data_IF_895902258742
#
_entry.id   IF_895902258742
#
_cell.length_a   1.000
_cell.length_b   1.000
_cell.length_c   1.000
_cell.angle_alpha   90.00
_cell.angle_beta   90.00
_cell.angle_gamma   90.00
#
_symmetry.space_group_name_H-M   'P 1'
#
loop_
_entity.id
_entity.type
_entity.pdbx_description
1 polymer ?
#
# COMPACT_ATOMS: atom_id res chain seq x y z
N UNK A 1 3.81 -6.74 3.62
CA UNK A 1 3.37 -5.86 2.37
C UNK A 1 4.47 -6.58 0.72
N UNK A 2 5.21 -5.82 1.13
CA UNK A 2 6.59 -5.80 -0.22
C UNK A 2 6.01 -6.92 -1.03
N UNK A 3 6.10 -8.52 -0.65
CA UNK A 3 6.27 -9.71 -1.62
C UNK A 3 5.00 -9.72 -1.95
N UNK A 4 3.52 -9.65 -1.11
CA UNK A 4 2.69 -9.57 -1.80
C UNK A 4 2.34 -8.85 -3.09
N UNK A 5 2.67 -7.08 -2.83
CA UNK A 5 2.37 -6.45 -3.71
C UNK A 5 3.19 -6.43 -4.97
N UNK A 6 4.80 -6.86 -4.86
CA UNK A 6 5.15 -7.54 -6.15
C UNK A 6 5.14 -8.74 -7.00
N UNK A 7 4.53 -9.23 -6.04
CA UNK A 7 3.36 -10.74 -6.70
C UNK A 7 1.73 -10.40 -7.69
N UNK A 8 1.78 -9.62 -7.03
CA UNK A 8 0.29 -8.78 -7.62
C UNK A 8 0.97 -7.99 -8.35
N UNK A 9 1.32 -7.11 -8.78
CA UNK A 9 1.32 -6.13 -9.24
C UNK A 9 2.41 -6.65 -10.50
N UNK A 10 3.24 -7.53 -10.62
CA UNK A 10 3.92 -8.27 -11.60
C UNK A 10 2.99 -9.18 -12.56
N UNK A 11 2.04 -9.40 -12.11
CA UNK A 11 0.81 -10.36 -13.06
C UNK A 11 -0.19 -9.40 -13.94
N UNK A 12 0.30 -7.98 -13.91
CA UNK A 12 -0.08 -6.96 -14.72
C UNK A 12 0.99 -6.20 -15.36
N UNK A 13 1.83 -7.04 -16.00
CA UNK A 13 2.82 -6.84 -16.81
C UNK A 13 2.49 -5.78 -17.64
N UNK A 14 1.10 -5.30 -18.43
CA UNK A 14 0.89 -5.06 -19.51
C UNK A 14 0.78 -3.29 -19.21
N UNK A 15 0.65 -3.17 -18.03
CA UNK A 15 0.27 -1.79 -16.84
C UNK A 15 1.38 -1.25 -16.27
N UNK A 16 2.46 -1.96 -15.54
CA UNK A 16 3.71 -1.74 -14.89
C UNK A 16 4.74 -1.78 -15.65
N UNK A 17 4.82 -3.07 -16.39
CA UNK A 17 6.02 -3.06 -17.14
C UNK A 17 7.36 -3.36 -16.55
N UNK A 18 8.77 -2.82 -16.72
CA UNK A 18 9.98 -2.29 -15.41
C UNK A 18 9.53 -2.22 -14.74
N UNK A 19 8.66 -1.34 -14.51
CA UNK A 19 8.43 -0.25 -13.67
C UNK A 19 7.92 -0.85 -12.04
N UNK A 20 7.74 -2.21 -11.84
CA UNK A 20 6.90 -2.91 -11.14
C UNK A 20 7.94 -2.49 -9.77
N UNK A 21 9.10 -2.94 -9.88
CA UNK A 21 9.96 -2.79 -8.21
C UNK A 21 9.82 -1.38 -7.43
N UNK A 22 9.81 -0.60 -8.97
CA UNK A 22 9.58 1.07 -8.23
C UNK A 22 8.49 1.34 -7.29
N UNK A 23 7.27 1.00 -8.10
CA UNK A 23 6.19 1.17 -8.14
C UNK A 23 5.90 0.44 -6.26
N UNK A 24 6.38 -0.70 -6.31
CA UNK A 24 6.49 -1.48 -5.30
C UNK A 24 7.05 -0.39 -3.64
N UNK A 25 8.00 -0.18 -4.26
CA UNK A 25 8.56 0.63 -3.07
C UNK A 25 7.99 1.70 -2.57
N UNK A 26 7.21 2.67 -3.67
CA UNK A 26 6.84 3.52 -3.88
C UNK A 26 5.37 3.40 -2.75
N UNK A 27 4.66 2.46 -2.63
CA UNK A 27 3.74 1.77 -2.31
C UNK A 27 4.37 1.38 -0.50
N UNK A 28 5.46 1.22 -0.52
CA UNK A 28 6.26 0.82 0.73
C UNK A 28 6.45 1.20 1.72
N UNK A 29 7.45 1.99 1.04
CA UNK A 29 7.20 3.98 2.01
C UNK A 29 7.08 4.66 2.60
N UNK A 30 5.27 4.72 1.77
CA UNK A 30 4.30 5.84 1.99
C UNK A 30 3.65 4.82 2.97
N UNK A 31 3.22 3.78 3.03
CA UNK A 31 2.46 2.82 3.89
C UNK A 31 3.42 2.79 5.38
N UNK A 32 4.67 2.11 5.12
CA UNK A 32 5.34 2.41 5.82
C UNK A 32 5.30 3.55 7.37
N UNK A 33 5.46 4.61 6.38
CA UNK A 33 5.43 6.13 6.94
C UNK A 33 4.31 6.04 7.68
N UNK A 34 3.37 6.28 7.26
CA UNK A 34 1.89 6.18 8.12
C UNK A 34 1.62 5.13 9.07
N UNK A 35 1.77 3.96 8.84
CA UNK A 35 1.58 3.26 9.77
C UNK A 35 2.87 3.84 11.20
N UNK A 36 4.04 4.34 10.98
CA UNK A 36 4.98 4.87 12.06
C UNK A 36 4.01 6.46 12.82
N UNK A 37 3.69 7.00 11.85
CA UNK A 37 3.30 8.77 12.66
C UNK A 37 1.97 8.73 12.64
N UNK A 38 0.98 8.28 11.65
CA UNK A 38 -0.45 8.26 11.68
C UNK A 38 -1.58 7.63 12.35
N UNK A 39 -1.26 6.19 11.92
CA UNK A 39 -2.15 5.23 11.96
C UNK A 39 -2.10 4.81 13.53
N UNK A 40 -3.57 5.25 14.07
CA UNK A 40 -3.98 4.76 15.43
C UNK A 40 -4.49 3.69 15.94
N UNK A 41 -4.80 2.71 14.51
CA UNK A 41 -5.31 1.10 14.62
C UNK A 41 -6.49 1.39 13.93
N UNK A 42 -7.76 0.28 14.15
CA UNK A 42 -8.41 -0.26 13.18
C UNK A 42 -9.66 0.78 13.01
N UNK A 43 -9.99 0.87 12.15
CA UNK A 43 -10.66 2.23 11.49
C UNK A 43 -10.20 3.30 11.95
N UNK A 44 -8.79 3.69 11.43
CA UNK A 44 -8.42 4.95 10.70
C UNK A 44 -8.04 4.88 9.45
N UNK A 45 -8.61 6.00 9.42
CA UNK A 45 -9.01 5.68 7.62
C UNK A 45 -7.83 5.67 6.69
N UNK A 46 -7.31 4.64 6.19
CA UNK A 46 -6.09 4.38 4.92
C UNK A 46 -6.32 5.03 3.77
N UNK A 47 -6.84 6.15 3.59
CA UNK A 47 -7.17 7.63 2.54
C UNK A 47 -6.37 8.05 2.29
N UNK A 48 -5.34 8.21 3.37
CA UNK A 48 -4.18 9.41 2.92
C UNK A 48 -3.13 8.64 2.79
N UNK A 49 -2.53 7.53 3.16
CA UNK A 49 -1.71 6.83 2.35
C UNK A 49 -1.43 6.02 0.86
N UNK A 50 -3.61 5.90 0.56
CA UNK A 50 -3.86 5.58 -0.96
C UNK A 50 -3.73 6.94 -1.68
N UNK A 51 -4.47 7.87 -1.69
CA UNK A 51 -4.14 9.56 -1.87
C UNK A 51 -2.30 9.32 -2.50
N UNK A 52 -1.73 9.87 -1.36
CA UNK A 52 -0.04 9.73 -1.19
C UNK A 52 0.42 8.61 -2.31
N UNK A 53 -0.01 7.32 -2.07
CA UNK A 53 0.76 6.46 -3.17
C UNK A 53 0.19 6.94 -4.83
N UNK A 54 -1.14 7.24 -5.18
CA UNK A 54 -1.26 7.49 -5.93
C UNK A 54 -0.79 8.75 -6.89
N UNK A 55 -0.84 9.72 -6.08
CA UNK A 55 -0.25 11.17 -6.40
C UNK A 55 1.18 10.82 -6.54
N UNK A 56 2.06 10.36 -6.09
CA UNK A 56 3.45 9.98 -6.14
C UNK A 56 3.89 8.99 -7.44
N UNK A 57 2.58 8.08 -8.18
CA UNK A 57 3.19 7.21 -8.95
C UNK A 57 2.65 8.45 -10.17
N UNK A 58 2.06 9.05 -10.09
CA UNK A 58 1.75 10.03 -11.61
C UNK A 58 2.33 11.18 -11.25
N UNK A 59 3.20 11.54 -10.26
CA UNK A 59 4.13 12.81 -10.41
C UNK A 59 5.49 12.28 -11.12
N UNK A 60 5.65 11.16 -10.79
CA UNK A 60 6.92 10.03 -11.20
C UNK A 60 7.00 9.96 -12.59
N UNK A 61 5.42 10.06 -13.09
CA UNK A 61 5.33 9.84 -14.66
C UNK A 61 5.13 8.22 -14.43
N UNK A 62 5.10 7.28 -13.45
CA UNK A 62 4.68 6.18 -13.62
C UNK A 62 3.70 5.39 -14.24
N UNK A 63 3.50 4.41 -14.41
CA UNK A 63 1.94 3.74 -14.57
C UNK A 63 1.20 3.24 -13.26
N UNK A 64 -0.04 3.50 -13.76
CA UNK A 64 -1.00 2.21 -12.39
C UNK A 64 -0.93 2.91 -11.54
N UNK A 65 -1.17 3.89 -11.17
CA UNK A 65 -1.09 4.41 -9.64
C UNK A 65 -2.35 4.00 -9.09
N UNK A 66 -3.73 4.62 -9.48
CA UNK A 66 -4.94 3.95 -9.24
C UNK A 66 -4.75 2.71 -8.74
N UNK A 67 -4.44 1.64 -9.10
CA UNK A 67 -4.04 0.09 -8.90
C UNK A 67 -3.08 -0.45 -8.19
N UNK A 68 -2.48 0.60 -8.46
CA UNK A 68 -1.31 0.32 -7.42
C UNK A 68 -1.74 0.18 -5.80
N UNK A 69 -2.04 1.58 -5.57
CA UNK A 69 -2.73 2.00 -4.69
C UNK A 69 -3.68 1.33 -3.91
N UNK A 70 -4.56 0.99 -4.64
CA UNK A 70 -6.12 0.08 -4.37
C UNK A 70 -5.15 -1.00 -4.02
N UNK A 71 -4.43 -1.51 -4.50
CA UNK A 71 -4.07 -2.96 -4.23
C UNK A 71 -3.01 -3.05 -2.85
N UNK A 72 -2.24 -1.83 -2.42
CA UNK A 72 -1.90 -1.43 -1.11
C UNK A 72 -2.77 -1.62 -0.43
N UNK A 73 -3.97 -0.71 -0.51
CA UNK A 73 -5.04 -0.52 0.66
C UNK A 73 -5.77 -1.88 0.97
N UNK A 74 -6.13 -2.56 -0.27
CA UNK A 74 -6.53 -3.66 -0.15
C UNK A 74 -5.73 -4.49 0.98
N UNK A 75 -4.21 -4.79 0.75
CA UNK A 75 -3.22 -5.12 1.58
C UNK A 75 -3.51 -4.97 3.22
N UNK A 76 -3.89 -3.83 3.06
CA UNK A 76 -3.89 -3.33 4.59
C UNK A 76 -4.70 -3.60 5.21
N UNK A 77 -6.31 -3.07 4.76
CA UNK A 77 -6.93 -3.83 5.21
C UNK A 77 -7.30 -5.07 5.98
N UNK A 78 -6.84 -6.17 4.59
CA UNK A 78 -6.67 -7.70 5.17
C UNK A 78 -6.24 -7.83 6.24
N UNK A 79 -5.02 -7.07 6.09
CA UNK A 79 -3.63 -7.83 7.26
C UNK A 79 -3.60 -7.08 8.77
N UNK A 80 -3.40 -5.47 8.21
CA UNK A 80 -3.02 -4.45 9.26
C UNK A 80 -4.56 -3.94 10.67
N UNK A 81 -5.67 -4.08 9.73
CA UNK A 81 -6.88 -4.14 11.00
C UNK A 81 -7.16 -5.40 11.68
N UNK A 82 -7.01 -6.52 10.74
CA UNK A 82 -6.94 -7.60 11.16
C UNK A 82 -6.04 -7.91 12.81
N UNK A 83 -4.62 -7.63 12.40
CA UNK A 83 -3.50 -8.38 13.11
C UNK A 83 -3.99 -7.39 14.37
N UNK A 84 -3.97 -5.89 14.17
CA UNK A 84 -4.57 -4.92 15.38
C UNK A 84 -5.11 -5.91 16.17
N UNK A 85 -6.07 -6.44 15.97
CA UNK A 85 -7.09 -7.21 17.44
C UNK A 85 -6.18 -7.82 18.28
N UNK A 86 -4.91 -8.98 17.29
CA UNK A 86 -4.55 -9.83 17.78
C UNK A 86 -2.83 -9.08 18.58
N UNK A 87 -2.98 -8.03 18.40
CA UNK A 87 -1.76 -7.29 19.04
C UNK A 87 -2.11 -6.44 20.29
N UNK A 88 -3.58 -5.73 20.26
CA UNK A 88 -4.10 -4.97 21.26
C UNK A 88 -5.23 -5.41 21.66
N UNK A 89 -4.98 -6.77 21.58
CA UNK A 89 -6.60 -7.66 22.51
C UNK A 89 -5.36 -8.17 23.76
N UNK A 90 -6.45 -7.26 25.19
CA UNK A 90 -6.16 -7.84 25.80
C UNK A 90 -6.65 -9.12 26.37
N UNK A 91 -5.71 -10.28 26.99
CA UNK A 91 -6.66 -11.19 27.31
C UNK A 91 -7.74 -10.93 28.98
#
# INVERSE_FOLDING_TARGET
MLSHLLKKLSKKEDIYGDSVEEIVGICVEIFITFLHTEYGGPGTLLVIPFIDIADTIDERGLPGGPEAARAAVKWATDHVDKDWKEWTGTN
#
